data_IF_733910665107
#
_entry.id   IF_733910665107
#
_cell.length_a   1.000
_cell.length_b   1.000
_cell.length_c   1.000
_cell.angle_alpha   90.00
_cell.angle_beta   90.00
_cell.angle_gamma   90.00
#
_symmetry.space_group_name_H-M   'P 1'
#
loop_
_entity.id
_entity.type
_entity.pdbx_description
1 polymer ?
#
# COMPACT_ATOMS: atom_id res chain seq x y z
N UNK A 1 10.70 -11.43 0.43
CA UNK A 1 10.00 -11.28 1.57
C UNK A 1 8.82 -11.62 1.54
N UNK A 2 8.04 -11.40 0.56
CA UNK A 2 6.40 -12.17 0.57
C UNK A 2 6.16 -13.57 0.69
N UNK A 3 7.27 -14.12 -0.63
CA UNK A 3 7.36 -15.76 -0.09
C UNK A 3 7.67 -16.32 1.00
N UNK A 4 8.77 -15.64 2.49
CA UNK A 4 8.46 -16.23 3.50
C UNK A 4 7.51 -15.95 4.41
N UNK A 5 6.64 -14.79 4.13
CA UNK A 5 5.93 -14.25 5.09
C UNK A 5 4.45 -14.86 4.34
N UNK A 6 3.96 -14.99 3.46
CA UNK A 6 3.02 -16.30 2.88
C UNK A 6 3.42 -17.87 3.31
N UNK A 7 4.76 -18.12 3.30
CA UNK A 7 5.05 -19.51 4.25
C UNK A 7 4.56 -19.64 5.80
N UNK A 8 5.38 -18.66 6.26
CA UNK A 8 4.85 -18.72 7.74
C UNK A 8 3.15 -18.39 7.74
N UNK A 9 1.89 -17.62 7.32
CA UNK A 9 0.95 -17.70 7.52
C UNK A 9 0.52 -19.00 7.30
N UNK A 10 0.92 -19.76 5.97
CA UNK A 10 0.19 -21.02 6.15
C UNK A 10 0.86 -22.01 7.15
N UNK A 11 1.73 -22.10 7.55
CA UNK A 11 2.26 -22.73 8.40
C UNK A 11 1.14 -22.24 9.99
N UNK A 12 1.12 -21.09 10.11
CA UNK A 12 0.01 -20.80 11.00
C UNK A 12 -1.26 -20.97 10.90
N UNK A 13 -2.01 -21.98 9.60
CA UNK A 13 -3.11 -21.78 9.35
C UNK A 13 -3.95 -20.79 9.22
N UNK A 14 -3.34 -19.37 8.74
CA UNK A 14 -3.73 -18.69 8.19
C UNK A 14 -3.86 -18.29 6.65
N UNK A 15 -4.64 -17.89 6.06
CA UNK A 15 -4.63 -17.45 4.51
C UNK A 15 -5.14 -16.59 4.33
N UNK A 16 -4.76 -15.78 2.80
CA UNK A 16 -6.16 -14.76 2.57
C UNK A 16 -6.76 -15.37 2.00
N UNK A 17 -8.28 -14.78 2.66
CA UNK A 17 -9.78 -15.30 2.20
C UNK A 17 -10.25 -14.08 1.31
N UNK A 18 -9.54 -13.05 1.07
CA UNK A 18 -9.55 -12.12 -0.20
C UNK A 18 -8.77 -11.77 -0.95
N UNK A 19 -8.72 -10.62 -2.17
CA UNK A 19 -8.39 -10.33 -2.94
C UNK A 19 -7.73 -9.07 -2.55
N UNK A 20 -6.16 -9.43 -2.22
CA UNK A 20 -5.75 -7.53 -2.00
C UNK A 20 -6.46 -6.23 -3.29
N UNK A 21 -6.32 -5.16 -2.72
CA UNK A 21 -6.52 -3.83 -3.58
C UNK A 21 -7.34 -4.20 -4.67
N UNK A 22 -8.21 -4.99 -4.13
CA UNK A 22 -9.91 -5.22 -5.29
C UNK A 22 -10.39 -3.74 -5.88
N UNK A 23 -10.83 -3.77 -7.14
CA UNK A 23 -11.27 -2.55 -7.84
C UNK A 23 -9.42 -1.58 -8.29
N UNK A 24 -8.40 -1.97 -7.99
CA UNK A 24 -7.38 -1.03 -9.01
C UNK A 24 -7.20 -1.57 -10.23
N UNK A 25 -7.29 -0.37 -10.88
CA UNK A 25 -7.18 -0.31 -12.48
C UNK A 25 -5.24 -0.27 -12.59
N UNK A 26 -4.50 -0.64 -11.82
CA UNK A 26 -2.77 -0.51 -12.05
C UNK A 26 -3.00 -1.57 -11.33
N UNK A 27 -2.95 -2.82 -10.66
CA UNK A 27 -2.38 -3.60 -9.56
C UNK A 27 -3.89 -5.01 -10.31
N UNK A 28 -3.92 -5.23 -11.98
CA UNK A 28 -4.78 -6.10 -12.07
C UNK A 28 -4.63 -7.35 -12.11
N UNK A 29 -2.95 -7.94 -11.67
CA UNK A 29 -2.61 -9.53 -11.80
C UNK A 29 -2.59 -9.61 -10.24
N UNK A 30 -2.80 -10.37 -9.97
CA UNK A 30 -3.68 -11.17 -8.74
C UNK A 30 -2.07 -11.59 -7.87
N UNK A 31 -1.22 -12.11 -8.40
CA UNK A 31 -0.07 -12.65 -7.82
C UNK A 31 0.68 -11.78 -7.48
N UNK A 32 0.58 -10.33 -8.48
CA UNK A 32 1.90 -8.67 -7.85
C UNK A 32 0.89 -8.41 -7.02
N UNK A 33 -0.42 -8.46 -6.37
CA UNK A 33 -1.31 -7.59 -5.35
C UNK A 33 -1.01 -8.33 -4.85
N UNK A 34 -1.39 -9.66 -4.52
CA UNK A 34 -0.56 -10.76 -3.21
C UNK A 34 0.81 -10.71 -2.22
N UNK A 35 1.55 -10.61 -3.56
CA UNK A 35 3.06 -10.30 -3.56
C UNK A 35 2.98 -8.87 -2.58
N UNK A 36 2.56 -8.41 -3.17
CA UNK A 36 2.69 -6.73 -2.32
C UNK A 36 2.51 -7.05 -1.52
N UNK A 37 1.35 -7.21 -1.11
CA UNK A 37 0.38 -7.48 0.55
C UNK A 37 1.23 -8.13 1.16
N UNK A 38 1.83 -9.22 1.43
CA UNK A 38 2.76 -9.84 2.33
C UNK A 38 4.09 -9.18 2.26
N UNK A 39 4.66 -8.25 1.33
CA UNK A 39 5.80 -7.44 1.85
C UNK A 39 5.23 -6.44 2.95
N UNK A 40 4.13 -6.09 3.17
CA UNK A 40 3.40 -5.03 4.01
C UNK A 40 3.58 -5.70 5.70
N UNK A 41 3.97 -4.71 6.68
CA UNK A 41 4.64 -5.07 7.93
C UNK A 41 3.06 -4.87 8.36
N UNK A 42 1.93 -5.60 7.94
CA UNK A 42 1.15 -5.75 8.51
C UNK A 42 0.84 -7.05 9.90
N UNK A 43 0.34 -6.90 11.09
CA UNK A 43 0.09 -7.36 12.28
C UNK A 43 -0.88 -8.58 11.91
N UNK A 44 -2.10 -8.15 11.58
CA UNK A 44 -3.64 -8.77 11.49
C UNK A 44 -4.12 -9.08 10.30
N UNK A 45 -3.26 -9.16 9.35
CA UNK A 45 -3.98 -9.13 8.15
C UNK A 45 -5.35 -8.74 7.62
N UNK A 46 -4.92 -7.12 7.68
CA UNK A 46 -5.88 -6.51 7.17
C UNK A 46 -6.78 -6.45 5.72
N UNK A 47 -7.87 -6.18 6.00
CA UNK A 47 -8.43 -6.05 4.19
C UNK A 47 -8.07 -4.98 3.53
N UNK A 48 -7.92 -4.86 2.19
CA UNK A 48 -7.64 -3.44 1.73
C UNK A 48 -8.74 -2.92 0.98
N UNK A 49 -9.01 -1.93 1.32
CA UNK A 49 -10.29 -1.19 0.25
C UNK A 49 -10.08 0.01 -0.01
N UNK A 50 -10.16 0.21 -1.57
CA UNK A 50 -9.83 0.90 -2.78
C UNK A 50 -10.75 2.32 -1.89
N UNK A 51 -10.23 3.47 -1.53
CA UNK A 51 -10.47 4.58 -0.96
C UNK A 51 -10.37 6.20 -2.29
N UNK A 52 -9.85 5.68 -3.23
CA UNK A 52 -9.91 7.04 -4.00
C UNK A 52 -8.88 6.30 -5.54
N UNK A 53 -9.08 6.71 -6.57
CA UNK A 53 -8.40 6.46 -7.94
C UNK A 53 -8.21 7.42 -8.91
N UNK A 54 -7.59 7.94 -9.34
CA UNK A 54 -8.08 8.50 -10.52
C UNK A 54 -8.61 8.09 -11.56
N UNK A 55 -8.90 7.07 -11.57
CA UNK A 55 -9.64 6.63 -13.03
C UNK A 55 -11.16 6.65 -12.47
N UNK A 56 -11.65 6.35 -11.24
CA UNK A 56 -12.96 6.63 -10.45
C UNK A 56 -13.27 8.41 -10.37
N UNK A 57 -12.81 9.06 -9.58
CA UNK A 57 -12.38 9.82 -8.51
C UNK A 57 -12.14 11.13 -9.53
N UNK A 58 -11.28 10.73 -10.52
CA UNK A 58 -10.74 12.69 -11.17
C UNK A 58 -9.03 12.52 -10.58
N UNK A 59 -8.96 13.59 -10.88
CA UNK A 59 -7.95 14.51 -10.71
C UNK A 59 -7.44 15.01 -9.48
N UNK A 60 -8.70 15.03 -8.75
CA UNK A 60 -8.49 16.70 -7.63
C UNK A 60 -7.87 16.06 -6.08
N UNK A 61 -7.08 16.90 -5.83
CA UNK A 61 -6.48 16.46 -4.69
C UNK A 61 -7.35 16.73 -3.50
N UNK A 62 -8.06 18.02 -3.68
CA UNK A 62 -9.65 18.22 -2.86
C UNK A 62 -10.49 17.31 -2.57
N UNK A 63 -10.55 16.36 -3.15
CA UNK A 63 -11.38 14.80 -3.74
C UNK A 63 -10.65 14.02 -2.58
N UNK A 64 -9.27 13.05 -3.22
CA UNK A 64 -8.72 12.90 -2.73
C UNK A 64 -8.32 13.15 -0.92
N UNK A 65 -7.92 14.15 -0.91
CA UNK A 65 -8.10 14.50 0.61
C UNK A 65 -9.77 14.00 1.50
N UNK A 66 -11.04 14.55 0.58
CA UNK A 66 -12.15 14.17 1.24
C UNK A 66 -12.50 12.66 1.33
N UNK A 67 -12.19 12.07 0.75
CA UNK A 67 -12.13 10.31 1.00
C UNK A 67 -10.77 9.94 1.71
N UNK A 68 -9.89 10.42 1.91
CA UNK A 68 -8.38 10.00 2.60
C UNK A 68 -8.13 10.30 4.20
N UNK A 69 -8.74 11.72 4.46
CA UNK A 69 -7.55 11.95 5.61
C UNK A 69 -8.90 11.46 6.66
N UNK A 70 -7.82 10.59 8.24
CA UNK A 70 -8.48 10.57 9.07
C UNK A 70 -8.42 9.12 9.21
N UNK A 71 -8.26 8.27 7.77
CA UNK A 71 -8.67 6.35 7.57
C UNK A 71 -7.95 6.20 8.43
N UNK A 72 -6.32 6.39 8.69
CA UNK A 72 -5.08 5.19 8.77
C UNK A 72 -4.64 5.25 7.89
N UNK A 73 -3.42 3.84 8.18
CA UNK A 73 -2.97 2.97 6.96
C UNK A 73 -3.09 2.77 5.94
N UNK A 74 -2.80 3.54 5.05
CA UNK A 74 -2.54 4.01 3.33
C UNK A 74 -1.28 3.05 2.01
N UNK A 75 -1.99 2.70 1.27
CA UNK A 75 -1.23 1.94 0.27
C UNK A 75 -1.24 2.89 -0.80
N UNK A 76 -0.30 3.51 -1.44
CA UNK A 76 -0.49 4.26 -2.65
C UNK A 76 0.13 3.61 -3.18
N UNK A 77 -0.33 3.53 -4.75
CA UNK A 77 0.22 2.61 -5.84
C UNK A 77 0.03 3.92 -7.15
N UNK A 78 1.08 4.16 -7.92
CA UNK A 78 1.64 4.66 -8.92
C UNK A 78 2.02 4.39 -10.42
N UNK A 79 1.00 4.53 -11.54
CA UNK A 79 1.75 3.74 -12.77
C UNK A 79 1.99 5.18 -13.40
N UNK A 80 3.06 5.17 -14.07
CA UNK A 80 3.96 5.87 -14.67
C UNK A 80 4.31 5.47 -16.01
N UNK A 81 3.86 5.64 -17.52
CA UNK A 81 4.13 4.47 -18.13
C UNK A 81 4.40 3.21 -17.85
N UNK A 82 5.36 2.72 -17.83
CA UNK A 82 5.56 0.96 -17.76
C UNK A 82 5.90 0.66 -16.28
N UNK A 83 5.79 1.58 -15.42
CA UNK A 83 6.71 1.50 -14.29
C UNK A 83 5.23 1.40 -13.10
N UNK A 84 5.28 0.61 -12.17
CA UNK A 84 4.36 0.49 -10.70
C UNK A 84 5.32 1.20 -9.95
N UNK A 85 5.16 2.10 -8.70
CA UNK A 85 5.73 2.14 -7.44
C UNK A 85 4.73 2.80 -6.70
N UNK A 86 4.93 2.93 -5.43
CA UNK A 86 4.19 3.74 -4.33
C UNK A 86 4.86 3.66 -2.86
N UNK A 87 3.91 3.82 -1.70
CA UNK A 87 4.32 3.49 -0.82
C UNK A 87 3.62 2.84 0.05
N UNK A 88 3.74 2.79 1.96
CA UNK A 88 3.04 2.48 2.71
C UNK A 88 2.93 3.70 3.49
N UNK A 89 1.93 4.59 3.43
CA UNK A 89 1.90 5.77 4.77
C UNK A 89 1.37 5.01 5.83
N UNK A 90 2.35 4.80 6.65
CA UNK A 90 1.58 4.18 8.39
C UNK A 90 1.24 5.08 9.13
N UNK A 91 0.97 6.56 8.50
CA UNK A 91 0.21 7.45 9.55
C UNK A 91 -0.92 7.92 8.53
N UNK A 92 -1.89 8.44 9.36
CA UNK A 92 -3.13 8.96 8.45
C UNK A 92 -2.58 10.43 8.02
N UNK A 93 -3.79 10.79 6.71
CA UNK A 93 -3.42 11.64 6.19
C UNK A 93 -3.98 13.16 7.13
N UNK A 94 -3.71 14.19 7.05
CA UNK A 94 -3.88 14.99 7.16
C UNK A 94 -3.85 16.48 6.04
N UNK A 95 -5.07 17.45 6.31
CA UNK A 95 -4.71 18.56 5.83
C UNK A 95 -4.56 20.24 6.21
N UNK A 96 -4.17 19.97 7.45
CA UNK A 96 -3.66 20.94 8.86
C UNK A 96 -2.64 21.54 8.01
N UNK A 97 -1.83 21.22 7.12
CA UNK A 97 -0.51 22.16 6.75
C UNK A 97 0.70 21.43 7.61
N UNK A 98 0.47 20.93 8.60
CA UNK A 98 1.83 20.30 9.73
C UNK A 98 2.37 18.66 9.31
N UNK A 99 3.70 18.95 9.46
CA UNK A 99 4.48 17.43 9.25
C UNK A 99 3.82 16.72 10.18
N UNK A 100 3.85 15.24 9.78
CA UNK A 100 3.25 13.86 10.22
C UNK A 100 4.26 12.96 10.23
N UNK A 101 4.32 11.89 10.49
CA UNK A 101 4.76 10.67 10.06
C UNK A 101 6.14 10.27 10.49
N UNK A 102 7.05 11.07 11.51
CA UNK A 102 7.60 10.63 11.97
C UNK A 102 8.41 9.35 12.67
N UNK A 103 9.35 9.09 12.72
CA UNK A 103 9.10 7.44 13.29
C UNK A 103 8.61 6.96 12.87
N UNK A 104 7.92 6.61 12.17
CA UNK A 104 6.62 6.00 11.37
C UNK A 104 7.54 4.61 10.58
N UNK A 105 6.58 3.32 10.39
CA UNK A 105 7.21 2.74 9.20
C UNK A 105 6.89 2.81 7.78
N UNK A 106 6.90 3.95 7.86
CA UNK A 106 6.16 4.39 6.56
C UNK A 106 7.44 4.01 5.55
N UNK A 107 7.25 3.68 4.42
CA UNK A 107 7.98 3.27 3.04
C UNK A 107 7.62 3.24 1.77
N UNK A 108 8.67 3.67 0.58
CA UNK A 108 8.29 3.51 -0.56
C UNK A 108 8.54 2.28 -0.67
N UNK A 109 8.37 1.36 -2.20
CA UNK A 109 8.00 0.41 -3.14
C UNK A 109 8.53 1.09 -4.39
N UNK A 110 8.97 -0.42 -5.11
CA UNK A 110 8.41 -0.25 -6.77
C UNK A 110 8.50 -1.79 -7.20
N UNK A 111 7.63 -2.02 -8.14
CA UNK A 111 6.87 -3.09 -8.41
C UNK A 111 8.04 -3.69 -9.37
N UNK A 112 9.02 -3.33 -10.58
CA UNK A 112 9.17 -3.46 -11.43
C UNK A 112 10.51 -3.50 -11.69
N UNK A 113 10.95 -3.18 -10.44
CA UNK A 113 12.52 -2.86 -9.92
C UNK A 113 12.78 -3.72 -8.34
N UNK A 114 13.40 -4.64 -8.48
CA UNK A 114 14.02 -5.11 -6.55
C UNK A 114 14.63 -4.01 -6.44
N UNK A 115 13.97 -2.55 -6.26
CA UNK A 115 14.02 -1.81 -5.29
C UNK A 115 14.39 -1.81 -3.97
N UNK A 116 14.70 -2.49 -3.03
CA UNK A 116 15.41 -2.34 -2.18
C UNK A 116 15.64 -0.73 -1.53
N UNK A 117 15.27 -0.12 -0.95
CA UNK A 117 15.24 1.25 -0.34
C UNK A 117 15.50 0.92 1.40
N UNK A 118 15.82 -0.22 1.91
CA UNK A 118 16.32 0.22 3.28
C UNK A 118 16.98 1.44 3.69
N UNK A 119 15.99 2.70 4.41
CA UNK A 119 16.45 3.41 4.64
C UNK A 119 16.64 3.31 6.16
N UNK A 120 18.25 2.76 6.43
CA UNK A 120 19.07 2.96 7.83
C UNK A 120 19.00 4.53 8.22
N UNK A 121 18.62 5.01 9.10
CA UNK A 121 18.92 5.86 9.76
C UNK A 121 20.13 6.18 10.15
N UNK A 122 20.82 7.15 9.87
CA UNK A 122 22.07 7.59 10.00
C UNK A 122 22.08 8.44 11.32
#
# INVERSE_FOLDING_TARGET
MATRKEAKYKEMGKSLDFQPFQGSKILTDEETAKRLYYCFPFKAMPETHLMFSTANDGRSIKEMHSLVDGKGISVIIVKANDRIFGGLAASKWTNDGRSFGEGTSSFLFSIDNNAFIQAHPQ
#
